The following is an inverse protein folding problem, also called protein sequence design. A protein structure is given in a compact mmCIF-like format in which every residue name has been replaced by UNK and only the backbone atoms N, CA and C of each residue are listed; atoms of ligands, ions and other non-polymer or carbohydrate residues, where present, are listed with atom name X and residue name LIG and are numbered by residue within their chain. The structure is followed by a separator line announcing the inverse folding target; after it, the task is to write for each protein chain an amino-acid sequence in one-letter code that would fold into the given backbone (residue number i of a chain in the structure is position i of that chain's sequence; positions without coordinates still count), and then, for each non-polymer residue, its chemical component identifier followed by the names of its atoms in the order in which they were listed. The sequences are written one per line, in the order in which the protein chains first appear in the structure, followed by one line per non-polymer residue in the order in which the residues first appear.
data_IF_715448245714
#
_entry.id   IF_715448245714
#
_cell.length_a   1.000
_cell.length_b   1.000
_cell.length_c   1.000
_cell.angle_alpha   90.00
_cell.angle_beta   90.00
_cell.angle_gamma   90.00
#
_symmetry.space_group_name_H-M   'P 1'
#
loop_
_entity.id
_entity.type
_entity.pdbx_description
1 polymer ?
#
# COMPACT_ATOMS: atom_id res chain seq x y z
N UNK A 1 39.17 -20.36 -21.16
CA UNK A 1 37.67 -19.74 -20.47
C UNK A 1 36.98 -19.80 -21.84
N UNK A 2 37.49 -19.45 -22.39
CA UNK A 2 36.15 -19.16 -23.77
C UNK A 2 35.54 -19.93 -24.27
N UNK A 3 36.03 -21.29 -24.54
CA UNK A 3 35.28 -22.42 -24.77
C UNK A 3 34.26 -23.52 -24.35
N UNK A 4 34.07 -22.87 -22.91
CA UNK A 4 32.96 -23.41 -22.19
C UNK A 4 31.59 -22.15 -21.82
N UNK A 5 32.26 -21.10 -22.89
CA UNK A 5 30.70 -19.81 -22.72
C UNK A 5 29.64 -20.28 -23.17
N UNK A 6 28.51 -20.79 -22.73
CA UNK A 6 26.81 -21.25 -23.42
C UNK A 6 26.07 -19.69 -23.73
N UNK A 7 27.02 -18.55 -23.25
CA UNK A 7 25.92 -17.02 -23.81
C UNK A 7 25.21 -17.28 -24.94
N UNK A 8 26.25 -17.36 -25.97
CA UNK A 8 25.48 -17.62 -27.72
C UNK A 8 24.39 -18.51 -27.18
N UNK A 9 24.70 -20.13 -27.19
CA UNK A 9 23.61 -20.63 -27.14
C UNK A 9 22.24 -20.23 -26.65
N UNK A 10 22.61 -19.62 -25.55
CA UNK A 10 21.48 -19.23 -24.39
C UNK A 10 20.77 -18.31 -24.96
N UNK A 11 21.55 -17.44 -25.70
CA UNK A 11 20.87 -16.09 -26.25
C UNK A 11 19.60 -16.06 -26.58
N UNK A 12 19.41 -17.25 -27.48
CA UNK A 12 18.21 -17.00 -28.63
C UNK A 12 17.33 -17.49 -27.72
N UNK A 13 17.07 -18.13 -26.38
CA UNK A 13 16.05 -18.59 -25.89
C UNK A 13 15.77 -17.88 -24.57
N UNK A 14 16.57 -16.45 -24.35
CA UNK A 14 16.51 -15.03 -23.46
C UNK A 14 15.73 -14.36 -23.96
N UNK A 15 15.05 -13.24 -23.50
CA UNK A 15 14.88 -12.26 -23.84
C UNK A 15 15.49 -11.25 -23.65
N UNK A 16 15.53 -10.19 -24.79
CA UNK A 16 16.62 -8.80 -24.51
C UNK A 16 17.00 -8.53 -23.44
N UNK A 17 16.23 -8.05 -22.47
CA UNK A 17 16.23 -7.54 -21.08
C UNK A 17 16.79 -8.85 -20.37
N UNK A 18 16.86 -9.85 -20.30
CA UNK A 18 17.99 -11.17 -19.41
C UNK A 18 18.98 -11.18 -20.29
N UNK A 19 19.00 -11.08 -21.44
CA UNK A 19 20.74 -10.70 -22.58
C UNK A 19 21.39 -9.10 -21.65
N UNK A 20 21.22 -8.21 -21.04
CA UNK A 20 21.57 -7.14 -20.85
C UNK A 20 22.64 -7.50 -19.52
N UNK A 21 21.83 -8.51 -18.80
CA UNK A 21 22.98 -8.76 -17.25
C UNK A 21 23.95 -9.82 -17.14
N UNK A 22 24.00 -10.36 -18.53
CA UNK A 22 24.96 -11.46 -19.11
C UNK A 22 25.92 -10.60 -19.65
N UNK A 23 25.72 -9.95 -20.85
CA UNK A 23 27.09 -8.69 -21.11
C UNK A 23 27.31 -7.99 -20.12
N UNK A 24 26.64 -7.75 -19.00
CA UNK A 24 27.70 -7.19 -18.19
C UNK A 24 28.14 -7.95 -17.26
N UNK A 25 28.09 -9.40 -16.82
CA UNK A 25 28.77 -9.80 -15.89
C UNK A 25 30.09 -10.82 -16.85
N UNK A 26 30.44 -10.21 -18.50
CA UNK A 26 31.39 -11.30 -19.44
C UNK A 26 32.34 -9.98 -19.32
N UNK A 27 31.55 -8.49 -19.21
CA UNK A 27 32.60 -7.56 -19.82
C UNK A 27 34.13 -7.25 -18.39
N UNK A 28 33.53 -7.75 -17.31
CA UNK A 28 34.92 -7.46 -16.03
C UNK A 28 35.82 -8.80 -16.65
N UNK A 29 35.31 -9.70 -16.97
CA UNK A 29 36.24 -11.01 -16.87
C UNK A 29 37.25 -11.23 -18.03
N UNK A 30 37.33 -10.28 -18.85
CA UNK A 30 37.84 -9.54 -20.28
C UNK A 30 37.82 -11.05 -21.30
N UNK A 31 36.91 -11.94 -21.45
CA UNK A 31 37.17 -13.30 -22.03
C UNK A 31 36.99 -12.78 -23.73
N UNK A 32 36.29 -11.81 -23.65
CA UNK A 32 36.29 -11.51 -25.26
C UNK A 32 36.86 -10.06 -26.26
N UNK A 33 37.39 -9.49 -26.69
CA UNK A 33 37.51 -8.04 -27.44
C UNK A 33 36.30 -7.13 -26.45
N UNK A 34 36.96 -6.08 -25.48
CA UNK A 34 36.38 -4.82 -25.07
C UNK A 34 35.42 -4.12 -26.15
N UNK A 35 35.64 -3.97 -28.02
CA UNK A 35 35.18 -3.07 -28.56
C UNK A 35 34.11 -4.11 -29.62
N UNK A 36 34.20 -5.36 -29.53
CA UNK A 36 33.09 -6.33 -29.64
C UNK A 36 32.14 -6.71 -28.91
N UNK A 37 32.77 -7.04 -27.71
CA UNK A 37 31.35 -7.12 -26.43
C UNK A 37 30.24 -5.51 -26.57
N UNK A 38 30.86 -4.45 -26.95
CA UNK A 38 30.98 -2.58 -26.81
C UNK A 38 29.72 -3.02 -28.09
N UNK A 39 30.03 -3.21 -29.18
CA UNK A 39 29.36 -3.13 -30.21
C UNK A 39 28.03 -4.40 -29.94
N UNK A 40 28.28 -5.68 -29.51
CA UNK A 40 27.18 -6.22 -28.50
C UNK A 40 25.92 -5.80 -27.65
N UNK A 41 26.47 -5.14 -27.27
CA UNK A 41 25.24 -4.50 -26.42
C UNK A 41 25.18 -3.50 -26.73
N UNK A 42 25.56 -2.32 -27.83
CA UNK A 42 24.87 -1.37 -28.12
C UNK A 42 23.63 -2.04 -29.70
N UNK A 43 24.05 -3.48 -29.64
CA UNK A 43 22.78 -4.06 -30.91
C UNK A 43 22.05 -4.69 -30.57
N UNK A 44 21.93 -5.13 -28.83
CA UNK A 44 21.06 -5.58 -27.80
C UNK A 44 19.47 -4.50 -27.69
N UNK A 45 20.81 -3.17 -27.00
CA UNK A 45 20.10 -1.97 -26.58
C UNK A 45 19.20 -1.28 -27.62
N UNK A 46 19.84 -1.40 -29.27
CA UNK A 46 18.99 -0.33 -30.01
C UNK A 46 17.41 -1.27 -29.94
N UNK A 47 17.72 -2.67 -29.91
CA UNK A 47 16.04 -3.37 -30.17
C UNK A 47 15.53 -3.09 -28.88
N UNK A 48 15.93 -2.20 -27.63
CA UNK A 48 15.38 -1.95 -26.71
C UNK A 48 14.58 -0.47 -26.64
N UNK A 49 13.94 -0.43 -25.86
CA UNK A 49 13.53 0.88 -25.36
C UNK A 49 14.07 1.91 -24.51
N UNK A 50 15.45 1.08 -23.96
CA UNK A 50 15.97 1.62 -22.39
C UNK A 50 17.63 2.74 -23.32
N UNK A 51 16.80 3.63 -23.76
CA UNK A 51 17.68 4.44 -24.67
C UNK A 51 18.84 5.29 -24.22
N UNK A 52 18.50 5.77 -22.53
CA UNK A 52 19.56 6.16 -21.63
C UNK A 52 20.82 5.34 -21.28
N UNK A 53 20.21 4.01 -21.03
CA UNK A 53 21.49 3.06 -21.38
C UNK A 53 22.51 2.86 -22.65
N UNK A 54 21.40 2.68 -23.63
CA UNK A 54 22.39 2.97 -24.83
C UNK A 54 23.13 4.45 -25.08
N UNK A 55 23.01 4.89 -24.48
CA UNK A 55 23.35 6.88 -24.71
C UNK A 55 24.98 6.82 -23.69
N UNK A 56 24.60 6.57 -22.59
CA UNK A 56 25.73 5.95 -21.65
C UNK A 56 27.21 5.15 -22.38
N UNK A 57 26.36 4.21 -23.15
CA UNK A 57 27.69 3.18 -24.21
C UNK A 57 28.49 4.11 -25.51
N UNK A 58 27.74 5.31 -25.54
CA UNK A 58 29.01 6.44 -26.31
C UNK A 58 30.06 7.00 -25.94
N UNK A 59 30.30 7.03 -24.33
CA UNK A 59 31.11 7.11 -23.83
C UNK A 59 32.44 8.07 -24.94
N UNK A 60 32.58 9.33 -25.17
CA UNK A 60 33.45 9.58 -26.30
C UNK A 60 32.71 9.62 -27.44
N UNK A 61 32.30 9.29 -28.04
CA UNK A 61 31.79 9.39 -29.77
C UNK A 61 30.07 10.20 -30.09
N UNK A 62 30.04 11.11 -30.65
CA UNK A 62 29.20 12.10 -31.56
C UNK A 62 27.88 10.94 -31.14
N UNK A 63 26.99 11.50 -30.13
CA UNK A 63 25.65 10.65 -30.25
C UNK A 63 24.96 10.89 -31.73
N UNK A 64 24.24 10.06 -32.56
CA UNK A 64 23.50 10.37 -33.46
C UNK A 64 22.16 10.47 -32.93
N UNK A 65 22.12 11.66 -33.91
CA UNK A 65 20.87 12.93 -33.56
C UNK A 65 19.16 11.34 -33.73
N UNK A 66 19.41 10.53 -34.13
CA UNK A 66 18.37 9.29 -34.40
C UNK A 66 17.95 9.08 -33.05
N UNK A 67 18.74 8.92 -32.00
CA UNK A 67 18.36 8.74 -30.72
C UNK A 67 17.93 9.49 -29.62
N UNK A 68 18.04 10.98 -30.51
CA UNK A 68 16.82 11.72 -29.60
C UNK A 68 15.85 12.22 -29.93
N UNK A 69 15.44 11.73 -31.23
CA UNK A 69 14.22 11.84 -31.47
C UNK A 69 13.45 10.61 -31.34
N UNK A 70 14.15 9.36 -31.35
CA UNK A 70 13.67 8.23 -30.53
C UNK A 70 13.10 7.96 -29.19
N UNK A 71 14.32 8.99 -28.65
CA UNK A 71 13.51 9.15 -27.07
C UNK A 71 12.63 10.23 -26.61
N UNK A 72 12.79 11.16 -27.04
CA UNK A 72 11.26 11.84 -27.71
C UNK A 72 9.93 11.04 -27.29
N UNK A 73 10.00 10.63 -28.75
CA UNK A 73 8.83 9.67 -29.47
C UNK A 73 8.38 8.35 -28.20
N UNK A 74 9.49 7.99 -27.46
CA UNK A 74 9.38 6.77 -26.50
C UNK A 74 8.76 7.33 -25.24
N UNK A 75 9.22 8.80 -24.69
CA UNK A 75 8.92 9.62 -24.09
C UNK A 75 7.10 9.95 -24.00
N UNK A 76 6.73 10.81 -25.00
CA UNK A 76 5.10 10.66 -25.57
C UNK A 76 4.43 9.64 -24.91
N UNK A 77 4.84 8.31 -25.70
CA UNK A 77 4.23 7.46 -25.96
C UNK A 77 4.05 6.31 -24.29
N UNK A 78 4.87 6.87 -23.57
CA UNK A 78 5.24 6.64 -21.89
C UNK A 78 4.01 7.01 -21.14
N UNK A 79 4.17 8.70 -21.44
CA UNK A 79 3.02 9.60 -20.95
C UNK A 79 1.72 9.58 -21.46
N UNK A 80 1.61 9.05 -22.60
CA UNK A 80 0.13 8.65 -23.12
C UNK A 80 -0.66 7.37 -22.42
N UNK A 81 0.39 6.64 -22.51
CA UNK A 81 0.16 4.96 -21.57
C UNK A 81 -0.21 5.36 -19.82
N UNK A 82 0.92 5.97 -19.77
CA UNK A 82 0.48 6.19 -18.09
C UNK A 82 -0.97 7.33 -18.34
N UNK A 83 -1.24 8.15 -18.89
CA UNK A 83 -2.67 8.54 -18.74
C UNK A 83 -3.31 7.82 -19.04
N UNK A 84 -3.38 6.31 -20.07
CA UNK A 84 -4.43 5.70 -20.34
C UNK A 84 -4.76 4.24 -19.14
N UNK A 85 -3.66 4.13 -18.08
CA UNK A 85 -3.21 3.52 -17.03
C UNK A 85 -4.20 3.90 -16.20
N UNK A 86 -4.48 5.17 -15.81
CA UNK A 86 -5.07 5.49 -14.93
C UNK A 86 -6.13 5.12 -15.00
N UNK A 87 -6.41 4.17 -14.42
CA UNK A 87 -7.83 3.21 -14.02
C UNK A 87 -8.08 3.36 -12.36
N UNK A 88 -9.46 4.84 -12.71
CA UNK A 88 -9.96 4.82 -11.31
C UNK A 88 -10.95 3.54 -10.86
N UNK A 89 -11.69 3.02 -12.04
CA UNK A 89 -12.35 1.77 -11.09
C UNK A 89 -11.44 0.45 -10.70
N UNK A 90 -10.16 0.40 -10.29
CA UNK A 90 -9.56 -0.07 -9.49
C UNK A 90 -9.87 0.33 -7.99
N UNK A 91 -10.08 1.39 -7.75
CA UNK A 91 -10.68 1.87 -6.65
C UNK A 91 -11.89 1.65 -5.98
N UNK A 92 -12.76 0.91 -6.56
CA UNK A 92 -13.94 0.21 -6.70
C UNK A 92 -13.83 -1.05 -5.96
N UNK A 93 -12.76 -1.42 -6.49
CA UNK A 93 -12.56 -3.06 -5.58
C UNK A 93 -11.83 -3.03 -4.39
N UNK A 94 -11.18 -2.23 -4.43
CA UNK A 94 -10.10 -1.88 -3.44
C UNK A 94 -11.48 -1.58 -2.44
N UNK A 95 -11.82 -0.56 -2.28
CA UNK A 95 -12.96 -0.13 -1.92
C UNK A 95 -13.82 -1.37 -1.01
N UNK A 96 -14.64 -1.99 -1.60
CA UNK A 96 -15.24 -3.30 -1.65
C UNK A 96 -14.62 -4.68 -1.12
N UNK A 97 -12.81 -4.90 -1.18
CA UNK A 97 -12.15 -5.46 -0.31
C UNK A 97 -11.55 -4.97 1.04
N UNK A 98 -11.67 -4.10 1.19
CA UNK A 98 -11.17 -3.62 2.40
C UNK A 98 -12.67 -3.60 3.22
N UNK A 99 -13.82 -3.62 2.76
CA UNK A 99 -15.18 -3.31 3.84
C UNK A 99 -15.52 -4.75 3.96
N UNK A 100 -14.96 -5.73 2.87
CA UNK A 100 -15.18 -7.17 2.98
C UNK A 100 -14.58 -7.82 4.03
N UNK A 101 -13.36 -7.55 4.11
CA UNK A 101 -12.38 -8.35 4.69
C UNK A 101 -12.69 -8.43 6.22
N UNK A 102 -12.39 -9.52 6.62
CA UNK A 102 -12.63 -10.42 7.90
C UNK A 102 -12.01 -9.67 8.96
N UNK A 103 -10.69 -9.47 8.40
CA UNK A 103 -9.62 -8.58 9.54
C UNK A 103 -10.04 -7.20 9.63
N UNK A 104 -10.57 -6.16 10.07
CA UNK A 104 -11.26 -4.87 10.15
C UNK A 104 -10.31 -4.41 10.74
N UNK A 105 -9.09 -3.85 9.63
CA UNK A 105 -7.95 -3.00 10.35
C UNK A 105 -8.56 -1.58 10.16
N UNK A 106 -8.86 -1.25 11.52
CA UNK A 106 -9.47 0.60 10.92
C UNK A 106 -8.35 1.26 10.69
N UNK A 107 -7.17 1.27 10.73
CA UNK A 107 -6.20 1.74 9.80
C UNK A 107 -6.13 1.56 8.71
N UNK A 108 -5.92 1.01 8.18
CA UNK A 108 -6.33 0.44 6.60
C UNK A 108 -7.60 1.13 6.24
N UNK A 109 -8.86 0.99 6.67
CA UNK A 109 -10.21 2.10 6.67
C UNK A 109 -9.37 3.25 6.55
N UNK A 110 -8.62 4.00 7.31
CA UNK A 110 -8.61 5.46 7.40
C UNK A 110 -7.78 5.89 6.06
N UNK A 111 -6.36 5.19 5.79
CA UNK A 111 -5.79 5.24 4.69
C UNK A 111 -6.77 5.25 3.25
N UNK A 112 -7.55 4.22 3.31
CA UNK A 112 -8.40 4.29 2.31
C UNK A 112 -9.20 5.48 2.00
N UNK A 113 -9.73 5.53 3.27
CA UNK A 113 -10.76 6.96 2.54
C UNK A 113 -9.70 8.06 2.84
N UNK A 114 -8.46 8.62 2.86
CA UNK A 114 -8.23 9.65 2.92
C UNK A 114 -7.43 9.07 1.11
N UNK A 115 -7.10 8.37 0.75
CA UNK A 115 -6.92 8.21 -0.80
C UNK A 115 -8.12 8.49 -1.71
N UNK A 116 -9.58 8.28 -1.07
CA UNK A 116 -10.68 8.62 -1.71
C UNK A 116 -10.84 9.92 -1.54
N UNK A 117 -10.48 10.64 -0.99
CA UNK A 117 -10.59 11.79 -0.74
C UNK A 117 -9.76 12.90 -1.94
N UNK A 118 -8.80 11.89 -2.06
CA UNK A 118 -7.55 12.44 -2.91
C UNK A 118 -8.08 12.58 -4.44
N UNK A 119 -8.65 11.29 -4.41
CA UNK A 119 -8.82 10.95 -6.03
C UNK A 119 -10.50 11.13 -6.61
N UNK A 120 -11.30 11.48 -5.93
CA UNK A 120 -13.08 12.04 -5.66
C UNK A 120 -12.65 13.21 -6.86
N UNK A 121 -12.00 13.59 -7.77
CA UNK A 121 -11.86 14.48 -8.67
C UNK A 121 -12.26 13.59 -10.34
N UNK A 122 -11.61 12.57 -10.04
CA UNK A 122 -11.08 11.55 -10.97
C UNK A 122 -12.01 10.34 -11.31
N UNK A 123 -12.57 10.13 -10.03
CA UNK A 123 -13.86 9.00 -10.30
C UNK A 123 -14.92 9.12 -8.72
N UNK A 124 -16.02 9.20 -9.36
CA UNK A 124 -16.97 8.98 -9.12
C UNK A 124 -17.86 7.42 -8.82
N UNK A 125 -18.22 6.98 -7.99
CA UNK A 125 -19.03 5.39 -7.96
C UNK A 125 -19.67 5.69 -6.72
N UNK A 126 -20.97 4.77 -6.59
CA UNK A 126 -21.81 5.05 -5.58
C UNK A 126 -20.94 3.75 -4.32
N UNK A 127 -20.07 3.38 -4.06
CA UNK A 127 -19.39 2.84 -3.36
C UNK A 127 -18.84 3.97 -2.51
N UNK A 128 -18.11 4.68 -3.43
CA UNK A 128 -16.90 5.41 -3.03
C UNK A 128 -17.28 6.52 -2.37
N UNK A 129 -19.08 7.04 -2.99
CA UNK A 129 -19.76 8.17 -2.59
C UNK A 129 -20.39 7.70 -1.22
N UNK A 130 -20.87 6.42 -1.10
CA UNK A 130 -20.96 6.07 0.33
C UNK A 130 -20.09 6.01 1.16
N UNK A 131 -18.93 5.49 0.84
CA UNK A 131 -18.17 5.73 2.11
C UNK A 131 -17.66 7.00 2.65
N UNK A 132 -17.73 8.25 1.88
CA UNK A 132 -17.64 9.42 1.74
C UNK A 132 -18.37 10.09 2.77
N UNK A 133 -20.00 10.19 2.20
CA UNK A 133 -20.82 10.57 2.93
C UNK A 133 -21.12 9.62 4.46
N UNK A 134 -20.68 8.31 4.94
CA UNK A 134 -20.15 7.56 5.95
C UNK A 134 -19.07 8.40 6.46
N UNK A 135 -18.04 8.83 5.90
CA UNK A 135 -16.59 8.93 7.01
C UNK A 135 -16.32 10.62 6.65
N UNK A 136 -16.92 11.49 5.50
CA UNK A 136 -16.74 12.83 6.00
C UNK A 136 -17.77 13.38 5.71
N UNK A 137 -19.12 13.52 5.21
CA UNK A 137 -19.88 14.14 5.50
C UNK A 137 -21.18 13.64 6.73
N UNK A 138 -20.67 12.69 6.89
CA UNK A 138 -21.32 11.94 8.33
C UNK A 138 -23.11 12.31 8.06
N UNK A 139 -23.41 12.31 6.82
CA UNK A 139 -24.89 12.28 6.40
C UNK A 139 -25.27 11.03 6.24
N UNK A 140 -25.68 10.16 7.08
CA UNK A 140 -26.92 8.98 7.01
C UNK A 140 -27.58 9.21 5.92
N UNK A 141 -28.98 9.68 5.60
CA UNK A 141 -29.95 9.37 4.83
C UNK A 141 -29.23 9.89 3.79
N UNK A 142 -28.22 10.76 3.18
CA UNK A 142 -27.52 10.79 1.14
C UNK A 142 -26.82 9.01 1.71
N UNK A 143 -26.43 8.60 2.50
CA UNK A 143 -25.56 7.10 2.18
C UNK A 143 -26.53 6.39 2.74
N UNK A 144 -27.82 6.51 2.89
CA UNK A 144 -29.10 5.63 3.00
C UNK A 144 -29.45 5.31 1.35
N UNK A 145 -29.63 6.47 0.73
CA UNK A 145 -29.99 6.27 -0.07
C UNK A 145 -29.26 5.67 -1.36
N UNK A 146 -27.91 5.94 -1.08
CA UNK A 146 -26.82 5.46 -2.28
C UNK A 146 -26.71 3.83 -1.84
N UNK A 147 -26.92 3.43 -0.56
CA UNK A 147 -26.95 1.87 -0.16
C UNK A 147 -28.03 1.16 -0.53
N UNK A 148 -29.46 1.64 -1.04
CA UNK A 148 -30.13 1.44 -1.91
C UNK A 148 -30.73 1.45 -3.18
N UNK A 149 -29.66 1.84 -3.83
CA UNK A 149 -28.90 1.72 -5.03
C UNK A 149 -28.37 0.11 -5.14
N UNK A 150 -27.65 -0.29 -4.16
CA UNK A 150 -26.87 -1.60 -4.22
C UNK A 150 -27.63 -2.59 -3.81
N UNK A 151 -28.42 -2.57 -3.16
CA UNK A 151 -29.85 -3.64 -2.51
C UNK A 151 -30.18 -3.33 -0.97
N UNK A 152 -31.60 -4.19 -1.46
CA UNK A 152 -32.36 -3.24 0.18
C UNK A 152 -33.00 -4.11 0.86
N UNK A 153 -32.00 -5.40 1.28
CA UNK A 153 -32.71 -6.66 2.41
C UNK A 153 -31.95 -6.79 2.87
N UNK A 154 -32.42 -6.86 4.41
CA UNK A 154 -32.19 -7.62 5.76
C UNK A 154 -31.25 -6.19 6.77
N UNK A 155 -32.09 -5.38 6.94
CA UNK A 155 -31.49 -4.20 8.01
C UNK A 155 -31.57 -4.96 9.29
N UNK A 156 -32.43 -5.02 9.90
CA UNK A 156 -32.27 -6.11 11.03
C UNK A 156 -31.78 -7.26 11.31
N UNK A 157 -31.46 -8.09 10.27
CA UNK A 157 -30.83 -9.03 10.77
C UNK A 157 -28.97 -8.64 10.72
N UNK A 158 -28.55 -7.57 9.94
CA UNK A 158 -27.83 -6.92 9.81
C UNK A 158 -27.04 -6.37 11.01
N UNK A 159 -28.42 -5.40 11.61
CA UNK A 159 -28.26 -4.67 13.11
C UNK A 159 -27.89 -5.97 13.72
N UNK A 160 -28.59 -6.59 14.27
CA UNK A 160 -28.05 -8.04 15.36
C UNK A 160 -26.86 -8.64 15.00
N UNK A 161 -26.90 -8.89 13.50
CA UNK A 161 -25.07 -8.93 13.60
C UNK A 161 -23.68 -7.61 14.01
N UNK A 162 -24.52 -6.35 13.69
CA UNK A 162 -23.54 -5.49 14.21
C UNK A 162 -23.61 -5.58 15.72
N UNK A 163 -24.14 -5.62 16.35
CA UNK A 163 -24.32 -5.46 17.85
C UNK A 163 -23.43 -7.31 18.15
N UNK A 164 -23.71 -8.15 17.81
CA UNK A 164 -22.81 -9.26 18.01
C UNK A 164 -22.10 -9.28 18.02
N UNK A 165 -21.17 -9.18 16.69
CA UNK A 165 -20.01 -8.74 16.46
C UNK A 165 -18.98 -7.38 17.16
N UNK A 166 -19.42 -6.48 16.57
CA UNK A 166 -19.25 -5.45 17.70
C UNK A 166 -18.53 -5.19 19.24
N UNK A 167 -19.43 -6.28 19.79
CA UNK A 167 -20.06 -6.14 21.25
C UNK A 167 -20.53 -4.84 21.52
N UNK A 168 -21.17 -4.51 21.16
CA UNK A 168 -21.65 -3.10 21.93
C UNK A 168 -22.16 -3.51 22.71
N UNK A 169 -21.90 -3.15 24.11
CA UNK A 169 -22.35 -3.71 25.24
C UNK A 169 -23.48 -2.37 25.88
N UNK A 170 -24.64 -2.90 25.61
CA UNK A 170 -25.94 -2.28 26.24
C UNK A 170 -26.88 -1.61 24.97
N UNK A 171 -26.59 -2.22 23.94
CA UNK A 171 -27.58 -2.03 22.63
C UNK A 171 -28.75 -3.27 23.13
N UNK A 172 -29.98 -2.40 23.04
CA UNK A 172 -31.12 -3.05 23.62
C UNK A 172 -32.36 -2.93 22.41
N UNK A 173 -32.57 -3.67 21.69
CA UNK A 173 -33.59 -3.85 20.73
C UNK A 173 -35.01 -3.86 20.91
N UNK A 174 -35.92 -3.20 20.94
CA UNK A 174 -37.25 -3.31 21.23
C UNK A 174 -37.70 -3.04 20.04
N UNK A 175 -38.37 -4.11 19.71
CA UNK A 175 -39.19 -4.87 18.56
C UNK A 175 -40.70 -4.48 18.61
N UNK A 176 -41.17 -4.16 19.96
CA UNK A 176 -42.47 -3.27 20.23
C UNK A 176 -42.60 -1.36 19.42
N UNK A 177 -41.32 -0.96 19.89
CA UNK A 177 -41.31 0.59 19.82
C UNK A 177 -40.72 0.61 17.77
N UNK A 178 -39.86 0.02 17.46
CA UNK A 178 -39.24 -0.30 16.10
C UNK A 178 -38.47 0.80 16.65
N UNK A 179 -37.16 0.58 17.94
CA UNK A 179 -36.56 1.44 18.33
C UNK A 179 -35.20 0.69 19.06
N UNK A 180 -33.76 1.18 18.26
CA UNK A 180 -32.85 0.15 19.05
C UNK A 180 -32.27 1.18 20.25
N UNK A 181 -32.39 1.08 21.12
CA UNK A 181 -31.76 2.29 22.19
C UNK A 181 -29.95 1.65 22.73
N UNK A 182 -29.26 2.28 21.61
CA UNK A 182 -28.03 2.19 21.90
C UNK A 182 -27.29 3.45 23.64
N UNK A 183 -27.03 1.55 24.51
CA UNK A 183 -26.37 2.22 25.76
C UNK A 183 -25.18 2.60 25.37
N UNK A 184 -25.25 4.27 26.14
CA UNK A 184 -24.22 4.87 26.57
C UNK A 184 -23.36 4.56 27.67
N UNK A 185 -22.29 3.78 27.47
CA UNK A 185 -21.21 3.52 28.58
C UNK A 185 -20.85 4.87 29.01
N UNK A 186 -21.17 5.47 29.78
CA UNK A 186 -21.07 6.69 30.62
C UNK A 186 -20.02 5.99 32.03
N UNK A 187 -18.55 6.25 31.01
CA UNK A 187 -17.28 6.07 31.55
C UNK A 187 -17.36 7.01 32.89
N UNK A 188 -17.37 6.43 34.22
CA UNK A 188 -17.71 7.40 35.34
C UNK A 188 -16.24 8.10 35.62
N UNK A 189 -16.02 9.41 35.99
CA UNK A 189 -14.98 9.98 36.17
C UNK A 189 -14.04 9.61 37.41
N UNK A 190 -14.50 8.44 38.17
CA UNK A 190 -13.80 7.54 38.39
C UNK A 190 -12.64 6.24 38.12
N UNK A 191 -13.86 6.07 36.89
CA UNK A 191 -12.99 5.02 36.12
C UNK A 191 -12.03 5.20 36.04
N UNK A 192 -12.39 6.87 34.94
CA UNK A 192 -11.31 7.06 34.33
C UNK A 192 -10.03 7.67 35.43
N UNK A 193 -10.27 8.59 36.50
CA UNK A 193 -9.29 8.57 37.46
C UNK A 193 -8.32 6.58 37.75
N UNK A 194 -9.04 5.89 38.51
CA UNK A 194 -8.26 4.91 38.37
C UNK A 194 -7.80 4.25 37.66
N UNK A 195 -8.37 4.23 35.96
CA UNK A 195 -6.93 3.84 35.08
C UNK A 195 -6.28 5.12 34.49
N UNK A 196 -5.91 6.20 34.53
CA UNK A 196 -5.01 7.17 34.60
C UNK A 196 -3.34 6.65 35.84
N UNK A 197 -4.49 6.43 37.20
CA UNK A 197 -3.50 6.11 38.41
C UNK A 197 -2.79 4.63 38.10
N UNK A 198 -3.65 3.50 37.58
CA UNK A 198 -3.06 2.24 37.45
C UNK A 198 -1.77 2.29 37.36
N UNK A 199 -1.17 3.07 35.75
CA UNK A 199 0.02 3.04 35.47
C UNK A 199 0.76 3.79 36.01
N UNK A 200 0.58 4.84 37.14
CA UNK A 200 1.15 5.38 38.15
C UNK A 200 1.37 4.77 39.04
N UNK A 201 0.99 3.81 39.68
CA UNK A 201 0.95 2.75 40.64
C UNK A 201 1.83 1.99 40.40
N UNK A 202 2.13 1.12 39.15
CA UNK A 202 2.28 0.11 39.02
C UNK A 202 4.36 1.02 38.71
N UNK A 203 4.35 2.02 38.02
CA UNK A 203 5.89 2.63 38.63
C UNK A 203 6.23 2.77 39.62
N UNK A 204 5.59 3.20 40.62
CA UNK A 204 5.52 3.74 41.52
C UNK A 204 6.51 2.52 42.24
N UNK A 205 5.48 1.38 42.15
CA UNK A 205 5.94 -0.26 42.96
C UNK A 205 7.00 -0.63 42.09
N UNK A 206 7.26 -0.69 40.72
CA UNK A 206 8.44 -0.65 40.11
C UNK A 206 9.81 -0.13 40.53
N UNK A 207 9.80 1.01 40.82
CA UNK A 207 10.58 2.43 41.14
C UNK A 207 11.22 1.58 42.87
N UNK A 208 9.92 1.79 43.53
CA UNK A 208 10.36 1.10 45.13
C UNK A 208 11.35 -0.48 45.05
N UNK A 209 10.85 -1.40 44.29
CA UNK A 209 11.65 -2.42 43.77
C UNK A 209 13.04 -2.40 43.65
N UNK A 210 13.41 -1.22 42.42
CA UNK A 210 14.77 -1.64 42.32
C UNK A 210 15.66 -0.61 42.91
N UNK A 211 14.72 0.86 43.90
CA UNK A 211 15.22 0.88 45.25
C UNK A 211 15.72 -0.03 46.63
N UNK A 212 14.64 -0.97 46.83
CA UNK A 212 15.58 -1.77 47.70
C UNK A 212 16.66 -2.47 46.96
N UNK A 213 16.82 -3.40 45.17
CA UNK A 213 17.84 -4.07 44.96
C UNK A 213 18.89 -3.27 44.98
N UNK A 214 19.26 -1.60 44.84
CA UNK A 214 19.96 -0.89 44.70
C UNK A 214 20.69 -0.82 46.30
N UNK A 215 19.62 -0.82 47.55
CA UNK A 215 19.86 -0.52 48.56
C UNK A 215 20.60 -2.14 49.24
N UNK A 216 20.58 -3.61 48.05
CA UNK A 216 20.77 -4.17 49.26
C UNK A 216 22.04 -4.73 48.05
N UNK A 217 22.48 -4.65 46.86
CA UNK A 217 23.61 -4.51 46.26
C UNK A 217 25.14 -3.43 46.72
N UNK A 218 24.27 -2.52 47.60
CA UNK A 218 25.30 -1.49 48.40
C UNK A 218 25.63 -2.33 49.78
N UNK A 219 24.54 -2.96 49.73
CA UNK A 219 25.04 -3.28 51.69
C UNK A 219 26.39 -4.53 51.11
N UNK A 220 26.08 -5.18 49.78
CA UNK A 220 26.85 -6.33 49.72
C UNK A 220 28.09 -5.89 49.16
N UNK A 221 28.91 -5.11 49.04
CA UNK A 221 29.89 -4.30 48.64
C UNK A 221 30.67 -3.29 49.53
N UNK A 222 30.20 -3.90 50.71
CA UNK A 222 31.12 -3.16 51.73
C UNK A 222 31.43 -4.16 52.48
#
# INVERSE_FOLDING_TARGET
MAEYDLTKRMAPFFDLHLIIPLLEFIEPRKIYDDASLVEMHRHVLMKTNMIDSLTETYQGTPIPKELETKRAEVLKERDILKAKVMCPHLLRYLAVAVVTSKNKQKNSLKDLIKVIDIERHNYQDPVTDFLTCLYIKYDFDEAQEKLRQCEEVEAERWIVDLIRNYRIDGAKIDSKLGQVVMGVKAVSIHEQVMENTKRLTLRAQQIALQLEKARTERKSTV
#
